data_IF_830462278685
#
_entry.id   IF_830462278685
#
_cell.length_a   1.000
_cell.length_b   1.000
_cell.length_c   1.000
_cell.angle_alpha   90.00
_cell.angle_beta   90.00
_cell.angle_gamma   90.00
#
_symmetry.space_group_name_H-M   'P 1'
#
loop_
_entity.id
_entity.type
_entity.pdbx_description
1 polymer ?
#
# COMPACT_ATOMS: atom_id res chain seq x y z
N UNK A 1 0.51 0.72 -21.29
CA UNK A 1 0.70 2.62 -20.92
C UNK A 1 -0.06 2.81 -19.99
N UNK A 2 -1.56 2.67 -19.29
CA UNK A 2 -2.20 2.90 -18.40
C UNK A 2 -2.01 1.96 -17.02
N UNK A 3 -1.41 0.79 -17.48
CA UNK A 3 -1.43 0.21 -15.81
C UNK A 3 0.05 0.50 -15.04
N UNK A 4 0.95 0.74 -15.87
CA UNK A 4 2.64 1.21 -15.26
C UNK A 4 2.31 3.08 -14.67
N UNK A 5 1.38 3.68 -15.40
CA UNK A 5 1.44 5.36 -15.02
C UNK A 5 0.76 4.94 -13.43
N UNK A 6 -0.41 3.65 -13.12
CA UNK A 6 -0.96 3.69 -11.99
C UNK A 6 0.08 3.34 -10.82
N UNK A 7 1.05 2.45 -11.19
CA UNK A 7 1.92 1.98 -10.39
C UNK A 7 3.05 2.90 -9.69
N UNK A 8 3.61 3.57 -10.88
CA UNK A 8 4.45 4.41 -10.36
C UNK A 8 3.68 5.97 -9.44
N UNK A 9 2.13 6.18 -9.60
CA UNK A 9 1.70 6.90 -9.08
C UNK A 9 1.26 6.37 -7.39
N UNK A 10 1.52 5.13 -7.41
CA UNK A 10 1.38 3.95 -6.13
C UNK A 10 2.57 4.25 -5.57
N UNK A 11 3.60 4.10 -5.99
CA UNK A 11 5.11 4.41 -5.32
C UNK A 11 5.45 6.14 -5.26
N UNK A 12 5.63 6.67 -5.90
CA UNK A 12 5.15 8.14 -5.27
C UNK A 12 4.40 8.53 -3.91
N UNK A 13 2.82 7.79 -4.43
CA UNK A 13 2.30 8.06 -2.58
C UNK A 13 2.37 7.45 -1.60
N UNK A 14 3.48 6.36 -1.93
CA UNK A 14 3.81 5.51 -0.49
C UNK A 14 5.39 6.19 -0.43
N UNK A 15 6.16 6.68 -1.14
CA UNK A 15 7.23 7.13 -0.84
C UNK A 15 7.13 8.71 0.29
N UNK A 16 6.21 9.76 -0.48
CA UNK A 16 5.59 10.50 0.69
C UNK A 16 5.16 10.16 1.87
N UNK A 17 4.38 9.42 1.83
CA UNK A 17 3.47 9.57 2.92
C UNK A 17 4.17 8.70 3.60
N UNK A 18 5.46 7.90 3.58
CA UNK A 18 6.09 7.01 4.54
C UNK A 18 7.18 7.12 4.63
N UNK A 19 8.14 8.38 3.96
CA UNK A 19 9.51 8.52 4.06
C UNK A 19 10.29 7.87 3.64
N UNK A 20 10.28 6.45 3.14
CA UNK A 20 10.98 5.16 2.60
C UNK A 20 11.28 5.08 1.11
N UNK A 21 12.60 4.84 0.66
CA UNK A 21 12.22 4.85 -0.35
C UNK A 21 12.05 3.02 -0.67
N UNK A 22 11.55 3.29 -2.43
CA UNK A 22 10.70 2.00 -2.83
C UNK A 22 11.77 0.63 -2.82
N UNK A 23 12.50 0.75 -2.67
CA UNK A 23 13.55 -0.04 -3.45
C UNK A 23 13.53 -1.42 -2.57
N UNK A 24 13.40 -1.50 -0.91
CA UNK A 24 13.21 -2.19 -0.31
C UNK A 24 11.54 -2.73 -0.25
N UNK A 25 10.69 -2.96 -0.91
CA UNK A 25 9.14 -2.87 -0.81
C UNK A 25 9.03 -3.16 -1.91
N UNK A 26 8.19 -3.96 -2.34
CA UNK A 26 7.05 -4.25 -3.36
C UNK A 26 5.82 -3.81 -3.05
N UNK A 27 5.40 -4.28 -4.23
CA UNK A 27 4.13 -3.55 -4.54
C UNK A 27 3.60 -4.49 -5.48
N UNK A 28 2.12 -5.24 -4.52
CA UNK A 28 1.11 -6.10 -4.89
C UNK A 28 -0.39 -5.06 -5.55
N UNK A 29 -0.77 -5.53 -6.36
CA UNK A 29 -2.07 -5.04 -6.90
C UNK A 29 -3.05 -6.01 -6.45
N UNK A 30 -4.03 -5.18 -5.59
CA UNK A 30 -5.06 -5.32 -5.10
C UNK A 30 -6.61 -4.78 -5.51
N UNK A 31 -7.66 -5.41 -5.61
CA UNK A 31 -9.19 -4.77 -5.90
C UNK A 31 -9.17 -3.17 -4.92
N UNK A 32 -9.27 -2.47 -5.86
CA UNK A 32 -9.67 -1.24 -5.41
C UNK A 32 -8.37 -0.13 -4.88
N UNK A 33 -6.33 -0.83 -5.05
CA UNK A 33 -5.66 -0.43 -4.86
C UNK A 33 -4.23 -0.60 -4.68
N UNK A 34 -3.45 -0.78 -4.13
CA UNK A 34 -1.70 -1.78 -4.52
C UNK A 34 -1.41 -1.80 -2.22
N UNK A 35 -1.13 -2.72 -2.23
CA UNK A 35 -0.22 -3.12 -0.96
C UNK A 35 1.12 -3.03 -1.09
N UNK A 36 1.64 -2.55 -0.23
CA UNK A 36 3.25 -2.16 -0.06
C UNK A 36 3.42 -3.00 0.83
N UNK A 37 4.66 -3.78 0.73
CA UNK A 37 4.81 -4.26 1.85
C UNK A 37 6.74 -4.45 1.49
N UNK A 38 7.24 -4.35 2.97
CA UNK A 38 8.80 -4.98 3.53
C UNK A 38 8.76 -6.41 2.18
N UNK A 39 9.89 -6.21 0.60
CA UNK A 39 9.71 -7.35 -0.08
C UNK A 39 10.86 -8.71 0.38
N UNK A 40 11.62 -8.46 1.21
CA UNK A 40 12.44 -9.27 1.75
C UNK A 40 11.55 -9.93 3.38
N UNK A 41 10.92 -10.67 3.37
CA UNK A 41 9.87 -11.49 4.63
C UNK A 41 11.29 -11.76 5.83
N UNK A 42 12.31 -12.27 5.48
CA UNK A 42 13.38 -12.92 6.56
C UNK A 42 13.91 -11.07 6.87
N UNK A 43 14.70 -10.44 5.95
CA UNK A 43 14.61 -9.16 7.07
C UNK A 43 14.01 -8.10 7.36
N UNK A 44 12.64 -8.12 7.89
CA UNK A 44 11.63 -7.13 7.63
C UNK A 44 12.16 -6.45 9.08
N UNK A 45 12.26 -5.01 8.86
CA UNK A 45 12.58 -4.43 10.46
C UNK A 45 11.53 -4.68 11.35
N UNK A 46 11.62 -5.13 12.66
CA UNK A 46 10.85 -5.03 13.46
C UNK A 46 10.25 -3.70 13.89
N UNK A 47 8.13 -4.09 13.67
CA UNK A 47 7.35 -2.77 13.79
C UNK A 47 7.40 -2.27 12.65
N UNK A 48 8.00 -2.68 11.29
CA UNK A 48 7.50 -2.40 9.96
C UNK A 48 6.12 -3.39 9.76
N UNK A 49 5.04 -2.00 9.22
CA UNK A 49 4.05 -2.38 9.14
C UNK A 49 3.86 -1.97 7.28
N UNK A 50 2.65 -3.37 6.32
CA UNK A 50 2.13 -3.21 5.41
C UNK A 50 1.73 -1.57 5.35
N UNK A 51 1.72 -0.83 4.21
CA UNK A 51 1.06 -0.05 3.69
C UNK A 51 0.00 -0.15 2.75
N UNK A 52 -1.73 0.66 2.66
CA UNK A 52 -2.16 0.43 1.27
C UNK A 52 -2.41 1.53 0.33
N UNK A 53 -2.13 1.47 -0.58
CA UNK A 53 -2.26 2.49 -1.37
C UNK A 53 -3.72 2.47 -2.18
N UNK A 54 -4.47 3.44 -1.44
CA UNK A 54 -6.07 3.01 -2.70
C UNK A 54 -5.95 3.66 -3.79
N UNK A 55 -6.96 3.40 -4.90
CA UNK A 55 -7.20 4.25 -6.41
C UNK A 55 -6.68 5.67 -6.60
N UNK A 56 -7.89 6.25 -5.26
CA UNK A 56 -7.70 7.74 -5.21
C UNK A 56 -6.73 8.64 -4.68
N UNK A 57 -5.59 7.78 -4.21
CA UNK A 57 -4.00 8.20 -4.06
C UNK A 57 -4.38 8.23 -2.22
N UNK A 58 -5.10 8.06 -1.80
CA UNK A 58 -5.05 7.70 0.04
C UNK A 58 -4.33 6.44 0.02
N UNK A 59 -3.52 6.86 1.02
CA UNK A 59 -1.96 6.02 1.90
C UNK A 59 -2.45 5.71 2.87
N UNK A 60 -2.73 4.32 3.77
CA UNK A 60 -2.76 4.33 5.16
C UNK A 60 -1.84 3.00 5.31
N UNK A 61 -1.38 3.30 6.23
CA UNK A 61 -0.24 2.29 7.42
C UNK A 61 -0.94 1.12 7.63
N UNK A 62 -0.83 -0.04 7.62
CA UNK A 62 -1.40 -1.41 7.85
C UNK A 62 -0.65 -1.41 9.65
N UNK A 63 -1.28 -0.72 10.79
CA UNK A 63 -0.86 -1.58 12.12
C UNK A 63 -1.87 -1.24 12.95
N UNK A 64 -1.41 -1.73 14.01
CA UNK A 64 -2.92 -1.88 15.05
C UNK A 64 -3.30 -0.59 15.51
N UNK A 65 -4.72 -0.85 15.90
CA UNK A 65 -5.26 -1.96 15.48
C UNK A 65 -6.31 -2.68 14.23
N UNK A 66 -5.72 -1.58 13.19
CA UNK A 66 -5.75 -1.62 11.90
C UNK A 66 -5.57 -3.50 11.41
N UNK A 67 -6.44 -4.28 10.93
CA UNK A 67 -5.42 -5.93 10.28
C UNK A 67 -5.66 -5.20 8.56
N UNK A 68 -4.62 -5.46 8.11
CA UNK A 68 -4.94 -5.49 6.45
C UNK A 68 -6.63 -5.74 5.70
N UNK A 69 -6.69 -6.66 6.24
CA UNK A 69 -8.42 -7.64 5.97
C UNK A 69 -9.25 -6.06 6.11
N UNK A 70 -9.17 -5.33 7.08
CA UNK A 70 -10.27 -4.26 7.58
C UNK A 70 -9.53 -3.34 6.64
N UNK A 71 -8.32 -2.83 6.82
CA UNK A 71 -8.34 -1.95 5.73
C UNK A 71 -8.74 -2.09 4.05
N UNK A 72 -8.13 -3.20 3.58
CA UNK A 72 -9.26 -3.66 2.30
C UNK A 72 -10.59 -3.48 2.03
N UNK A 73 -11.23 -4.19 3.22
CA UNK A 73 -12.57 -4.06 3.21
C UNK A 73 -13.16 -2.55 3.41
N UNK A 74 -12.57 -1.41 3.72
CA UNK A 74 -12.97 -0.29 4.08
C UNK A 74 -12.60 0.25 2.14
N UNK A 75 -11.68 0.16 1.52
CA UNK A 75 -11.32 0.56 0.50
C UNK A 75 -12.37 -0.07 -0.44
N UNK A 76 -12.60 -1.16 -0.34
CA UNK A 76 -13.64 -1.95 -1.48
C UNK A 76 -14.93 -1.37 -1.37
N UNK A 77 -15.32 -1.09 0.00
CA UNK A 77 -16.72 -0.41 0.25
C UNK A 77 -16.99 0.97 -0.22
N UNK A 78 -15.93 1.87 -0.28
CA UNK A 78 -15.79 3.29 -0.87
C UNK A 78 -15.98 2.98 -2.15
N UNK A 79 -15.13 2.09 -2.83
CA UNK A 79 -15.88 2.37 -4.15
C UNK A 79 -17.26 2.06 -4.72
N UNK A 80 -17.62 1.43 -3.70
CA UNK A 80 -19.55 1.04 -4.43
C UNK A 80 -20.25 2.22 -3.90
N UNK A 81 -20.89 2.61 -5.28
CA UNK A 81 -21.83 3.96 -4.66
C UNK A 81 -23.18 3.92 -4.09
#
# INVERSE_FOLDING_TARGET
>A
MRAHKIEEEAWRVFERASGHDREKFRLERVEGGWVVRWADRASTPMGMAPWVIADDGEAMRVGYPLSLKTVLAEIARRRTP
#
